data_IF_399026067791
#
_entry.id   IF_399026067791
#
_cell.length_a   1.000
_cell.length_b   1.000
_cell.length_c   1.000
_cell.angle_alpha   90.00
_cell.angle_beta   90.00
_cell.angle_gamma   90.00
#
_symmetry.space_group_name_H-M   'P 1'
#
loop_
_entity.id
_entity.type
_entity.pdbx_description
1 polymer ?
#
# COMPACT_ATOMS: atom_id res chain seq x y z
N UNK A 1 -0.80 17.14 -0.45
CA UNK A 1 -2.03 15.75 0.49
C UNK A 1 -0.28 15.73 1.51
N UNK A 2 -0.50 14.92 2.91
CA UNK A 2 0.37 15.00 3.75
C UNK A 2 1.21 12.90 3.11
N UNK A 3 2.35 13.30 3.36
CA UNK A 3 3.10 11.72 3.30
C UNK A 3 4.08 11.48 4.12
N UNK A 4 4.11 10.60 4.76
CA UNK A 4 5.47 10.13 6.03
C UNK A 4 5.99 8.42 5.76
N UNK A 5 6.93 8.38 6.10
CA UNK A 5 7.60 7.06 6.07
C UNK A 5 8.27 6.46 7.46
N UNK A 6 7.77 5.28 7.69
CA UNK A 6 8.53 4.79 9.11
C UNK A 6 9.08 3.62 9.15
N UNK A 7 10.54 2.99 9.44
CA UNK A 7 10.40 1.33 9.74
C UNK A 7 10.40 0.93 10.99
N UNK A 8 9.33 -0.41 10.64
CA UNK A 8 9.21 -1.05 11.98
C UNK A 8 9.22 -2.04 11.60
N UNK A 9 10.92 -3.05 12.41
CA UNK A 9 10.89 -4.03 12.69
C UNK A 9 10.91 -4.44 14.17
N UNK A 10 9.87 -4.23 14.40
CA UNK A 10 9.66 -4.88 15.98
C UNK A 10 9.62 -6.71 16.05
N UNK A 11 10.11 -7.21 16.83
CA UNK A 11 10.10 -8.75 16.68
C UNK A 11 8.53 -8.86 17.02
N UNK A 12 7.67 -8.56 17.80
CA UNK A 12 6.21 -8.49 18.08
C UNK A 12 5.04 -8.29 16.66
N UNK A 13 5.67 -7.88 16.10
CA UNK A 13 4.86 -7.28 14.70
C UNK A 13 4.14 -8.63 14.26
N UNK A 14 3.08 -8.99 13.20
CA UNK A 14 3.12 -9.66 12.44
C UNK A 14 3.43 -9.94 11.41
N UNK A 15 4.72 -11.13 10.78
CA UNK A 15 5.70 -11.33 9.92
C UNK A 15 4.38 -12.15 8.40
N UNK A 16 4.84 -10.84 7.52
CA UNK A 16 4.45 -11.91 6.36
C UNK A 16 5.02 -12.60 6.17
N UNK A 17 4.56 -14.08 5.17
CA UNK A 17 5.25 -14.56 4.94
C UNK A 17 4.76 -14.59 2.94
N UNK A 18 5.56 -14.75 2.27
CA UNK A 18 5.32 -14.97 0.83
C UNK A 18 5.86 -15.93 0.20
N UNK A 19 4.50 -16.99 -0.71
CA UNK A 19 3.24 -16.30 -0.75
C UNK A 19 2.31 -16.77 0.22
N UNK A 20 1.31 -15.92 1.07
CA UNK A 20 0.74 -16.35 1.86
C UNK A 20 -0.31 -17.08 1.58
N UNK A 21 -1.27 -17.45 2.53
CA UNK A 21 -2.76 -18.27 2.39
C UNK A 21 -2.80 -18.66 3.99
N UNK A 22 -4.75 -18.06 4.39
CA UNK A 22 -4.91 -18.10 5.64
C UNK A 22 -5.28 -19.63 5.43
N UNK A 23 -5.48 -20.43 4.95
CA UNK A 23 -5.78 -22.06 4.64
C UNK A 23 -7.22 -22.42 4.43
N UNK A 24 -8.11 -23.15 4.56
CA UNK A 24 -8.95 -23.86 3.95
C UNK A 24 -10.30 -23.25 3.50
N UNK A 25 -10.15 -22.39 2.19
CA UNK A 25 -11.58 -21.35 2.05
C UNK A 25 -11.58 -20.06 2.62
N UNK A 26 -10.03 -19.70 3.20
CA UNK A 26 -9.93 -18.24 3.40
C UNK A 26 -9.20 -17.25 2.41
N UNK A 27 -8.96 -16.45 2.68
CA UNK A 27 -8.46 -15.16 1.84
C UNK A 27 -6.62 -15.93 1.48
N UNK A 28 -6.06 -15.54 0.02
CA UNK A 28 -5.32 -16.05 -0.30
C UNK A 28 -4.01 -14.90 -1.03
N UNK A 29 -2.88 -15.26 -1.16
CA UNK A 29 -2.01 -14.51 -2.19
C UNK A 29 -2.25 -15.12 -3.63
N UNK A 30 -2.81 -14.01 -4.65
CA UNK A 30 -3.17 -14.27 -6.00
C UNK A 30 -2.52 -14.51 -6.84
N UNK A 31 -1.23 -13.16 -6.45
CA UNK A 31 0.10 -13.38 -7.53
C UNK A 31 -0.58 -12.06 -8.97
N UNK A 32 -0.78 -11.39 -8.39
CA UNK A 32 -1.35 -10.73 -9.59
C UNK A 32 -0.95 -9.89 -10.79
N UNK A 33 0.80 -10.10 -10.44
CA UNK A 33 1.54 -9.40 -11.48
C UNK A 33 2.00 -10.92 -12.51
N UNK A 34 1.55 -12.33 -12.48
CA UNK A 34 1.43 -13.25 -12.90
C UNK A 34 0.37 -13.75 -13.62
N UNK A 35 -1.25 -13.06 -12.75
CA UNK A 35 -1.90 -13.78 -12.89
C UNK A 35 -3.11 -12.89 -12.64
N UNK A 36 -2.91 -11.31 -13.88
CA UNK A 36 -3.86 -9.92 -13.60
C UNK A 36 -5.43 -10.56 -13.93
N UNK A 37 -5.40 -11.41 -14.17
CA UNK A 37 -6.98 -11.98 -14.62
C UNK A 37 -7.73 -12.27 -13.03
N UNK A 38 -6.73 -12.74 -12.23
CA UNK A 38 -7.68 -12.88 -10.78
C UNK A 38 -7.88 -11.37 -9.90
N UNK A 39 -7.73 -10.56 -10.60
CA UNK A 39 -7.88 -9.10 -9.85
C UNK A 39 -9.45 -8.98 -9.58
N UNK A 40 -10.04 -9.64 -10.28
CA UNK A 40 -11.57 -10.06 -10.62
C UNK A 40 -12.22 -11.25 -8.98
N UNK A 41 -11.01 -11.63 -8.65
CA UNK A 41 -11.36 -12.45 -7.21
C UNK A 41 -11.00 -11.51 -5.82
N UNK A 42 -10.23 -10.49 -5.58
CA UNK A 42 -10.25 -9.43 -4.74
C UNK A 42 -11.14 -8.52 -4.56
N UNK A 43 -12.00 -8.72 -3.23
CA UNK A 43 -13.58 -8.37 -3.00
C UNK A 43 -13.08 -6.69 -2.64
N UNK A 44 -11.86 -6.01 -2.19
CA UNK A 44 -11.91 -5.11 -2.10
C UNK A 44 -11.64 -4.23 -3.48
N UNK A 45 -11.24 -4.72 -4.44
CA UNK A 45 -11.12 -4.39 -5.71
C UNK A 45 -12.07 -4.33 -6.50
N UNK A 46 -13.23 -5.60 -6.11
CA UNK A 46 -14.59 -4.88 -7.14
C UNK A 46 -15.46 -4.14 -5.89
N UNK A 47 -15.29 -3.91 -4.68
CA UNK A 47 -16.32 -3.08 -4.09
C UNK A 47 -15.58 -1.43 -4.51
N UNK A 48 -14.32 -1.45 -4.33
CA UNK A 48 -13.76 0.01 -4.90
C UNK A 48 -13.01 -0.12 -6.37
N UNK A 49 -13.36 0.37 -6.94
CA UNK A 49 -13.05 -0.01 -8.47
C UNK A 49 -11.52 1.27 -8.80
N UNK A 50 -11.48 2.23 -7.80
CA UNK A 50 -10.23 3.13 -8.00
C UNK A 50 -9.31 2.16 -7.40
N UNK A 51 -9.09 1.33 -6.54
CA UNK A 51 -8.46 0.54 -5.75
C UNK A 51 -8.12 -0.79 -6.28
N UNK A 52 -9.24 -1.18 -7.25
CA UNK A 52 -8.95 -2.65 -8.32
C UNK A 52 -7.94 -1.91 -9.10
N UNK A 53 -7.64 -0.54 -9.87
CA UNK A 53 -7.13 -0.15 -10.71
C UNK A 53 -5.94 0.05 -10.14
N UNK A 54 -5.84 0.45 -8.87
CA UNK A 54 -4.39 1.02 -8.14
C UNK A 54 -3.94 -0.51 -8.43
N UNK A 55 -4.00 -1.51 -7.83
CA UNK A 55 -3.72 -2.80 -7.67
C UNK A 55 -3.26 -3.70 -9.32
N UNK A 56 -3.83 -3.11 -10.18
CA UNK A 56 -3.56 -3.40 -11.41
C UNK A 56 -2.18 -3.02 -11.94
N UNK A 57 -2.12 -1.31 -11.58
CA UNK A 57 -1.28 -0.08 -11.76
C UNK A 57 0.36 -1.07 -11.48
N UNK A 58 -0.07 -1.51 -9.81
CA UNK A 58 1.10 -2.34 -9.10
C UNK A 58 1.98 -3.47 -9.93
N UNK A 59 0.52 -4.21 -10.00
CA UNK A 59 1.04 -5.43 -10.48
C UNK A 59 1.29 -6.01 -11.79
N UNK A 60 1.20 -4.12 -12.81
CA UNK A 60 1.65 -4.27 -13.78
C UNK A 60 2.94 -4.91 -14.64
N UNK A 61 3.16 -4.95 -16.14
CA UNK A 61 4.33 -5.72 -16.09
C UNK A 61 5.43 -4.88 -16.23
N UNK A 62 5.30 -3.84 -16.08
CA UNK A 62 6.26 -2.40 -16.07
C UNK A 62 6.81 -1.95 -14.70
N UNK A 63 6.07 -2.33 -13.51
CA UNK A 63 6.29 -2.09 -12.27
C UNK A 63 7.01 -3.21 -11.87
N UNK A 64 7.86 -2.26 -11.05
CA UNK A 64 9.13 -3.02 -10.08
C UNK A 64 8.35 -3.51 -8.65
N UNK A 65 7.10 -2.95 -8.63
CA UNK A 65 6.28 -3.75 -7.32
C UNK A 65 5.21 -4.67 -7.39
N UNK A 66 4.78 -5.30 -6.82
CA UNK A 66 3.41 -6.37 -7.04
C UNK A 66 3.03 -5.89 -5.41
N UNK A 67 1.70 -6.40 -5.21
CA UNK A 67 0.42 -6.74 -4.29
C UNK A 67 0.32 -7.62 -3.30
N UNK A 68 0.35 -7.84 -1.83
CA UNK A 68 0.38 -9.41 -1.08
C UNK A 68 -0.99 -9.11 -0.90
N UNK A 69 -1.70 -8.11 0.43
CA UNK A 69 -2.39 -8.28 0.93
C UNK A 69 -3.22 -6.17 0.92
N UNK A 70 -4.18 -6.69 0.74
CA UNK A 70 -5.00 -5.01 0.98
C UNK A 70 -6.56 -5.41 1.58
N UNK A 71 -7.14 -3.86 2.30
CA UNK A 71 -8.40 -4.07 2.66
C UNK A 71 -8.80 -2.30 2.49
N UNK A 72 -9.93 -2.29 2.78
CA UNK A 72 -10.52 -1.16 2.48
C UNK A 72 -11.79 -0.59 3.58
N UNK A 73 -11.64 0.40 4.18
CA UNK A 73 -12.69 0.88 5.86
C UNK A 73 -13.12 2.40 5.81
N UNK A 74 -14.02 2.72 6.43
CA UNK A 74 -14.26 3.70 6.97
C UNK A 74 -14.37 3.74 8.46
N UNK A 75 -13.96 5.33 8.61
CA UNK A 75 -13.73 5.38 9.90
C UNK A 75 -14.12 6.99 10.95
N UNK A 76 -14.34 6.84 11.94
CA UNK A 76 -14.65 8.18 12.37
C UNK A 76 -14.02 8.57 13.50
N UNK A 77 -13.01 7.86 13.94
CA UNK A 77 -11.94 8.06 14.91
C UNK A 77 -10.81 8.15 14.16
N UNK A 78 -10.40 9.86 14.35
CA UNK A 78 -9.52 10.81 14.07
C UNK A 78 -8.19 11.07 14.82
N UNK A 79 -7.11 10.65 14.77
CA UNK A 79 -5.80 11.04 15.10
C UNK A 79 -5.82 12.36 15.84
N UNK A 80 -4.94 12.97 16.94
CA UNK A 80 -4.42 14.36 17.31
C UNK A 80 -4.22 14.89 15.50
N UNK A 81 -2.75 14.14 14.59
CA UNK A 81 -2.47 14.87 13.69
C UNK A 81 -3.65 14.93 12.63
N UNK A 82 -4.53 14.19 12.63
CA UNK A 82 -5.39 14.25 11.89
C UNK A 82 -6.17 15.48 11.83
N UNK A 83 -6.80 15.62 12.99
CA UNK A 83 -7.42 16.81 13.16
C UNK A 83 -6.89 18.36 12.30
N UNK A 84 -5.90 18.62 11.55
CA UNK A 84 -5.51 19.68 11.03
C UNK A 84 -6.57 20.06 9.60
N UNK A 85 -7.21 18.82 9.31
CA UNK A 85 -8.13 18.52 8.46
C UNK A 85 -9.40 18.72 8.20
N UNK A 86 -9.83 19.23 9.71
CA UNK A 86 -11.43 19.61 10.11
C UNK A 86 -12.53 18.63 9.72
N UNK A 87 -12.14 17.48 9.44
CA UNK A 87 -13.30 16.26 8.75
C UNK A 87 -13.62 15.35 9.93
N UNK A 88 -15.18 15.22 9.65
CA UNK A 88 -15.99 14.18 10.96
C UNK A 88 -15.77 12.63 10.14
N UNK A 89 -15.29 12.40 9.23
CA UNK A 89 -14.70 11.19 8.31
C UNK A 89 -13.55 10.83 7.85
N UNK A 90 -12.79 9.50 7.95
CA UNK A 90 -11.83 8.81 6.72
C UNK A 90 -12.54 7.96 6.70
N UNK A 91 -11.76 7.78 4.79
CA UNK A 91 -11.75 6.29 4.71
C UNK A 91 -10.45 6.04 4.49
N UNK A 92 -10.11 4.63 4.85
CA UNK A 92 -9.16 4.41 4.74
C UNK A 92 -8.80 2.78 3.81
N UNK A 93 -7.79 2.41 3.40
CA UNK A 93 -7.44 1.03 2.96
C UNK A 93 -5.71 1.48 3.16
N UNK A 94 -5.39 -0.39 3.11
CA UNK A 94 -3.82 -0.17 3.07
C UNK A 94 -3.53 -1.42 2.18
N UNK A 95 -2.67 -0.95 1.29
CA UNK A 95 -2.16 -2.25 0.25
C UNK A 95 -0.44 -2.44 0.81
N UNK A 96 0.16 -3.52 0.99
CA UNK A 96 0.98 -4.38 1.21
C UNK A 96 1.64 -4.50 -0.29
N UNK A 97 3.20 -3.50 -0.40
CA UNK A 97 3.90 -3.44 -1.74
C UNK A 97 4.81 -3.99 -1.40
N UNK A 98 5.41 -5.08 -2.62
CA UNK A 98 6.92 -6.07 -2.37
C UNK A 98 7.30 -5.89 -3.67
N UNK A 99 8.69 -5.59 -3.81
CA UNK A 99 9.53 -5.71 -4.84
C UNK A 99 9.60 -6.74 -5.33
N UNK A 100 9.35 -6.64 -7.16
CA UNK A 100 9.25 -7.62 -7.73
C UNK A 100 10.80 -8.64 -7.69
N UNK A 101 12.02 -7.83 -7.74
CA UNK A 101 13.35 -8.30 -8.20
C UNK A 101 14.07 -8.44 -6.34
N UNK A 102 14.49 -9.70 -6.42
CA UNK A 102 14.89 -10.70 -5.20
C UNK A 102 16.30 -9.25 -4.27
N UNK A 103 17.22 -9.12 -4.85
CA UNK A 103 18.05 -8.32 -4.41
C UNK A 103 17.71 -6.68 -3.77
N UNK A 104 16.55 -5.95 -4.58
CA UNK A 104 15.64 -5.10 -4.05
C UNK A 104 14.93 -5.34 -2.95
N UNK A 105 13.96 -6.70 -2.96
CA UNK A 105 13.39 -7.29 -1.61
C UNK A 105 14.19 -7.16 -0.51
N UNK A 106 15.35 -7.84 -0.56
CA UNK A 106 15.96 -8.14 1.07
C UNK A 106 17.01 -6.79 1.27
N UNK A 107 17.12 -5.81 0.33
CA UNK A 107 17.85 -4.34 0.95
C UNK A 107 16.83 -3.81 1.69
N UNK A 108 17.26 -3.35 2.78
CA UNK A 108 16.52 -2.24 3.88
C UNK A 108 16.71 -0.75 3.06
N UNK A 109 17.93 -0.27 2.96
CA UNK A 109 18.71 0.80 2.05
C UNK A 109 17.56 1.14 1.32
N UNK A 110 17.29 0.10 0.38
CA UNK A 110 16.86 0.50 -0.75
C UNK A 110 14.95 0.61 -0.36
N UNK A 111 14.57 0.38 0.21
CA UNK A 111 13.69 0.59 1.05
C UNK A 111 13.00 1.65 0.99
N UNK A 112 14.49 1.93 2.09
CA UNK A 112 14.16 3.42 3.00
C UNK A 112 14.35 4.62 1.64
N UNK A 113 15.33 4.40 0.73
CA UNK A 113 15.56 5.14 -0.29
C UNK A 113 14.50 5.65 -1.14
N UNK A 114 13.48 4.10 -1.46
CA UNK A 114 12.23 4.54 -1.91
C UNK A 114 11.34 5.21 -1.47
N UNK A 115 10.78 5.12 -0.55
CA UNK A 115 10.16 5.66 0.64
C UNK A 115 10.13 7.19 0.76
N UNK A 116 11.60 7.87 1.09
CA UNK A 116 12.29 8.88 1.06
C UNK A 116 11.97 9.82 -0.35
N UNK A 117 12.31 9.18 -1.63
CA UNK A 117 12.01 9.76 -2.68
C UNK A 117 10.41 10.09 -2.91
N UNK A 118 9.59 8.99 -2.72
CA UNK A 118 7.95 8.70 -2.90
C UNK A 118 7.21 9.70 -1.70
N UNK A 119 7.69 9.87 -0.60
CA UNK A 119 7.40 10.74 0.31
C UNK A 119 7.79 12.42 0.32
N UNK A 120 8.92 12.67 -0.51
CA UNK A 120 9.26 13.68 -1.47
C UNK A 120 8.22 14.34 -2.64
N UNK A 121 8.26 13.32 -2.92
CA UNK A 121 7.38 13.94 -4.40
C UNK A 121 6.16 14.10 -3.91
N UNK A 122 5.25 13.46 -3.04
CA UNK A 122 4.07 13.43 -2.54
C UNK A 122 3.90 14.92 -1.92
N UNK A 123 4.59 15.12 -0.83
CA UNK A 123 4.71 16.48 -0.03
C UNK A 123 4.86 17.89 -1.21
N UNK A 124 5.32 17.79 -2.58
CA UNK A 124 5.31 18.53 -3.44
C UNK A 124 4.18 18.73 -4.31
N UNK A 125 3.50 17.86 -4.16
CA UNK A 125 1.74 18.20 -4.91
C UNK A 125 0.72 18.22 -4.69
N UNK A 126 0.02 18.30 -4.92
CA UNK A 126 -1.54 19.15 -4.61
C UNK A 126 -2.05 18.84 -3.06
N UNK A 127 -2.04 20.28 -2.60
CA UNK A 127 -3.29 20.40 -1.11
C UNK A 127 -4.18 19.62 -1.34
N UNK A 128 -4.35 18.14 -0.91
CA UNK A 128 -5.98 17.70 -0.75
C UNK A 128 -6.20 16.96 0.56
N UNK A 129 -7.41 16.96 1.15
CA UNK A 129 -7.86 16.50 2.90
C UNK A 129 -7.23 14.68 2.47
N UNK A 130 -6.21 14.69 1.91
CA UNK A 130 -5.53 12.95 2.10
C UNK A 130 -3.91 12.76 2.53
N UNK A 131 -3.90 11.67 2.74
CA UNK A 131 -2.72 11.63 3.70
C UNK A 131 -2.39 9.96 3.45
N UNK A 132 -0.95 9.82 3.04
CA UNK A 132 -0.43 8.66 2.94
C UNK A 132 0.65 8.07 3.94
N UNK A 133 0.81 7.02 4.40
CA UNK A 133 1.57 6.49 5.14
C UNK A 133 2.39 5.29 4.52
N UNK A 134 4.07 5.07 4.58
CA UNK A 134 4.40 3.91 4.03
C UNK A 134 5.23 3.10 5.65
N UNK A 135 4.97 2.10 5.42
CA UNK A 135 5.79 1.04 6.85
C UNK A 135 6.24 0.30 6.25
N UNK A 136 7.67 0.51 6.17
CA UNK A 136 8.91 -0.56 5.94
C UNK A 136 8.77 -1.89 7.10
N UNK A 137 8.83 -2.75 6.66
CA UNK A 137 8.21 -4.00 7.60
C UNK A 137 9.00 -5.35 7.25
N UNK A 138 9.76 -6.14 8.22
CA UNK A 138 10.22 -7.49 8.05
C UNK A 138 9.22 -8.59 7.46
N UNK A 139 9.64 -9.45 6.33
CA UNK A 139 8.99 -10.30 5.68
C UNK A 139 10.20 -11.22 5.81
N UNK A 140 8.75 -12.76 5.40
CA UNK A 140 9.93 -14.24 4.64
C UNK A 140 9.06 -14.36 3.36
N UNK A 141 10.46 -14.34 2.47
CA UNK A 141 10.09 -15.32 0.94
C UNK A 141 10.54 -16.48 0.95
N UNK A 142 9.44 -17.03 0.72
CA UNK A 142 9.77 -19.07 0.42
C UNK A 142 10.80 -18.63 -1.05
N UNK A 143 11.38 -19.62 -0.86
CA UNK A 143 12.61 -19.87 -1.82
C UNK A 143 12.99 -21.19 -1.96
N UNK A 144 13.54 -21.72 -3.36
CA UNK A 144 14.43 -23.28 -3.18
C UNK A 144 15.11 -23.98 -1.70
N UNK A 145 15.89 -22.64 -1.38
CA UNK A 145 16.46 -23.29 -0.50
C UNK A 145 15.79 -23.20 0.99
N UNK A 146 15.12 -22.57 1.28
CA UNK A 146 14.15 -22.18 2.48
C UNK A 146 13.29 -20.72 2.42
N UNK A 147 13.37 -20.32 3.55
CA UNK A 147 12.84 -18.89 3.60
C UNK A 147 13.64 -17.90 3.51
N UNK A 148 14.09 -16.58 2.98
CA UNK A 148 14.90 -15.89 2.64
C UNK A 148 14.40 -14.27 3.06
N UNK A 149 14.66 -14.00 4.56
CA UNK A 149 14.56 -12.55 4.79
C UNK A 149 14.55 -11.48 3.72
N UNK A 150 13.12 -10.54 4.25
CA UNK A 150 13.40 -9.23 2.98
C UNK A 150 12.51 -8.26 3.99
N UNK A 151 12.01 -7.06 3.24
CA UNK A 151 10.99 -5.98 3.49
C UNK A 151 10.03 -6.04 2.45
N UNK A 152 8.80 -5.49 3.26
CA UNK A 152 8.04 -5.00 2.20
C UNK A 152 7.22 -3.37 3.22
N UNK A 153 6.51 -2.70 2.46
CA UNK A 153 6.08 -1.53 2.26
C UNK A 153 4.35 -1.59 2.70
N UNK A 154 3.82 -1.60 4.22
CA UNK A 154 2.52 -1.14 4.07
C UNK A 154 2.26 -0.12 3.49
N UNK A 155 1.64 0.50 2.69
CA UNK A 155 1.21 1.74 2.41
C UNK A 155 -0.40 1.62 2.80
N UNK A 156 -0.61 2.73 3.29
CA UNK A 156 -1.43 3.54 3.94
C UNK A 156 -2.04 4.44 3.48
N UNK A 157 -3.24 4.61 2.63
CA UNK A 157 -4.32 5.99 2.03
C UNK A 157 -5.11 5.96 2.72
N UNK A 158 -5.50 7.93 2.89
CA UNK A 158 -6.33 7.85 3.96
C UNK A 158 -7.08 9.15 3.08
N UNK A 159 -8.34 9.43 2.86
CA UNK A 159 -9.20 10.62 2.71
C UNK A 159 -10.05 11.11 3.69
N UNK A 160 -10.39 12.44 4.22
CA UNK A 160 -10.60 12.80 4.95
C UNK A 160 -11.97 13.91 4.02
N UNK A 161 -13.53 13.67 4.82
CA UNK A 161 -14.30 14.82 4.37
C UNK A 161 -15.34 15.29 5.77
N UNK A 162 -16.31 15.80 5.14
CA UNK A 162 -17.15 15.91 6.12
C UNK A 162 -18.37 15.12 6.33
N UNK A 163 -18.79 14.26 4.95
CA UNK A 163 -19.37 13.11 5.23
C UNK A 163 -18.29 11.96 4.58
N UNK A 164 -18.91 10.51 4.65
CA UNK A 164 -18.32 9.69 4.15
C UNK A 164 -17.88 9.40 2.14
N UNK A 165 -18.90 10.21 1.94
CA UNK A 165 -18.86 10.55 0.37
C UNK A 165 -17.58 10.98 -0.08
N UNK A 166 -17.47 12.34 0.66
CA UNK A 166 -16.48 13.19 0.78
C UNK A 166 -15.12 12.55 0.98
N UNK A 167 -15.09 11.59 1.88
CA UNK A 167 -13.88 10.90 2.71
C UNK A 167 -13.31 9.78 1.64
N UNK A 168 -14.21 9.26 0.86
CA UNK A 168 -13.86 8.29 0.16
C UNK A 168 -13.08 8.93 -1.35
N UNK A 169 -14.03 10.31 -1.98
CA UNK A 169 -13.77 10.81 -2.83
C UNK A 169 -12.29 11.44 -3.07
N UNK A 170 -11.67 12.05 -1.66
CA UNK A 170 -10.33 12.23 -1.57
C UNK A 170 -9.46 11.36 -1.33
N UNK A 171 -10.06 10.10 -0.87
CA UNK A 171 -9.23 8.73 -0.38
C UNK A 171 -9.10 8.58 -2.40
N UNK A 172 -9.80 8.56 -2.48
CA UNK A 172 -9.89 8.18 -4.73
C UNK A 172 -8.63 9.12 -5.33
N UNK A 173 -8.76 10.48 -5.11
CA UNK A 173 -8.10 11.32 -5.52
C UNK A 173 -6.37 10.69 -5.21
N UNK A 174 -6.29 10.39 -3.50
CA UNK A 174 -4.93 10.43 -2.96
C UNK A 174 -4.41 9.08 -3.82
N UNK A 175 -5.15 7.74 -3.71
CA UNK A 175 -4.31 6.63 -4.36
C UNK A 175 -4.38 7.20 -5.76
N UNK A 176 -4.92 7.91 -6.63
CA UNK A 176 -3.96 8.48 -7.99
C UNK A 176 -3.01 9.18 -7.57
N UNK A 177 -2.89 10.28 -6.74
CA UNK A 177 -1.78 10.63 -6.54
C UNK A 177 -0.48 10.18 -6.49
N UNK A 178 -0.53 9.34 -5.12
CA UNK A 178 0.36 7.98 -5.38
C UNK A 178 0.89 7.26 -6.46
N UNK A 179 -0.39 6.83 -7.03
CA UNK A 179 0.42 5.82 -7.83
C UNK A 179 0.97 6.70 -9.09
N UNK A 180 0.21 8.06 -9.54
CA UNK A 180 1.30 8.67 -10.45
C UNK A 180 2.99 8.97 -10.18
N UNK A 181 2.96 9.39 -8.49
CA UNK A 181 4.03 9.83 -7.95
C UNK A 181 5.91 8.22 -8.43
N UNK A 182 4.59 6.83 -7.96
CA UNK A 182 5.16 5.82 -7.68
C UNK A 182 5.80 5.84 -9.29
N UNK A 183 5.31 6.02 -10.47
CA UNK A 183 5.21 5.83 -11.88
C UNK A 183 6.53 7.03 -12.22
N UNK A 184 7.29 7.64 -11.15
CA UNK A 184 8.12 8.98 -11.31
C UNK A 184 9.12 8.46 -10.69
N UNK A 185 9.31 7.52 -9.94
CA UNK A 185 10.47 7.02 -8.77
C UNK A 185 11.33 5.72 -9.75
N UNK A 186 12.53 6.40 -10.22
CA UNK A 186 13.43 5.20 -10.81
C UNK A 186 14.32 4.36 -9.57
N UNK A 187 14.69 2.97 -9.22
CA UNK A 187 15.37 2.73 -8.34
C UNK A 187 16.65 2.19 -9.32
#
# INVERSE_FOLDING_TARGET
>A
MQADFAVELGKDDETLEMPWDSGAGGPRYYGLKRHPELLHEVEEARQFPVLGEFLAAMNSAASVLETAKCDAWVGTEMNPEEEIFGAAFKFGSYVDLVFSEEDTRSSLPLHEQWAKQLTGLLKKGPEIPAAAEFLIRRCYYHAAEGLNEGFYITFYAFGYGEDELQARQEWAIGLKVVENAIRQISL
#
